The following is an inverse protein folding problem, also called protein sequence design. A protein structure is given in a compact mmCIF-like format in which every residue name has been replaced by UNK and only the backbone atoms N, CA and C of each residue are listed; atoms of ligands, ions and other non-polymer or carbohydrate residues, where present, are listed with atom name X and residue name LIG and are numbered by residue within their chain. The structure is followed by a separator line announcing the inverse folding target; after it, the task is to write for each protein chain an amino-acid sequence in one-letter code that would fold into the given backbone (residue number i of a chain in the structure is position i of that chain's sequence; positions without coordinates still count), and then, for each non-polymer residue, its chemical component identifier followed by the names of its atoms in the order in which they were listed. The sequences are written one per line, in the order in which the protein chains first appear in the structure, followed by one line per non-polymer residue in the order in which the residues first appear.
data_IF_931715985375
#
_entry.id   IF_931715985375
#
_cell.length_a   1.000
_cell.length_b   1.000
_cell.length_c   1.000
_cell.angle_alpha   90.00
_cell.angle_beta   90.00
_cell.angle_gamma   90.00
#
_symmetry.space_group_name_H-M   'P 1'
#
loop_
_entity.id
_entity.type
_entity.pdbx_description
1 polymer ?
#
# COMPACT_ATOMS: atom_id res chain seq x y z
N UNK A 1 -4.97 -14.60 0.61
CA UNK A 1 -4.08 -13.36 0.81
C UNK A 1 -4.20 -12.69 2.15
N UNK A 2 -5.56 -12.44 2.60
CA UNK A 2 -5.92 -11.90 4.22
C UNK A 2 -4.99 -12.94 4.85
N UNK A 3 -5.54 -14.07 4.96
CA UNK A 3 -4.62 -15.15 6.05
C UNK A 3 -3.32 -14.98 5.92
N UNK A 4 -2.78 -15.26 5.17
CA UNK A 4 -1.30 -15.00 5.00
C UNK A 4 -0.44 -13.95 5.66
N UNK A 5 -1.18 -12.50 5.00
CA UNK A 5 -0.95 -11.48 5.46
C UNK A 5 -1.17 -11.06 6.91
N UNK A 6 -2.11 -11.38 7.74
CA UNK A 6 -2.51 -11.52 8.90
C UNK A 6 -1.02 -12.66 9.87
N UNK A 7 -0.76 -13.26 9.03
CA UNK A 7 0.24 -14.80 9.59
C UNK A 7 1.58 -13.93 9.79
N UNK A 8 2.17 -13.10 8.72
CA UNK A 8 3.21 -12.37 8.53
C UNK A 8 3.85 -11.47 10.14
N UNK A 9 2.79 -11.08 10.46
CA UNK A 9 3.09 -10.37 11.95
C UNK A 9 3.19 -10.98 12.90
N UNK A 10 3.19 -12.49 12.87
CA UNK A 10 3.54 -12.84 14.08
C UNK A 10 4.85 -13.32 14.30
N UNK A 11 5.23 -13.19 13.25
CA UNK A 11 6.96 -13.29 13.12
C UNK A 11 8.22 -12.36 12.05
N UNK A 12 7.25 -11.02 11.58
CA UNK A 12 7.86 -10.20 10.90
C UNK A 12 7.21 -9.40 12.05
N UNK A 13 8.16 -7.86 11.84
CA UNK A 13 7.57 -5.98 12.03
C UNK A 13 6.67 -6.21 11.02
N UNK A 14 5.29 -5.15 11.40
CA UNK A 14 4.60 -4.63 10.65
C UNK A 14 5.42 -3.73 8.92
N UNK A 15 6.46 -2.71 9.59
CA UNK A 15 7.42 -2.73 8.42
C UNK A 15 7.85 -3.84 7.39
N UNK A 16 8.23 -4.74 8.25
CA UNK A 16 9.22 -5.70 7.20
C UNK A 16 7.79 -6.70 6.55
N UNK A 17 6.72 -7.12 6.98
CA UNK A 17 5.72 -7.44 6.16
C UNK A 17 4.87 -6.79 5.28
N UNK A 18 5.18 -5.18 5.17
CA UNK A 18 4.65 -4.64 4.56
C UNK A 18 5.38 -4.70 2.97
N UNK A 19 4.10 -5.19 1.81
CA UNK A 19 4.68 -4.89 0.87
C UNK A 19 3.93 -4.38 -0.36
N UNK A 20 3.94 -4.75 -1.55
CA UNK A 20 3.00 -3.66 -2.86
C UNK A 20 3.56 -2.60 -3.37
N UNK A 21 2.93 -2.26 -4.44
CA UNK A 21 3.35 -0.99 -5.14
C UNK A 21 3.57 0.12 -4.57
N UNK A 22 3.09 0.31 -3.19
CA UNK A 22 2.96 2.04 -2.57
C UNK A 22 4.55 1.47 -1.64
N UNK A 23 5.11 0.21 -1.33
CA UNK A 23 6.36 0.39 -0.92
C UNK A 23 7.78 0.16 -1.42
N UNK A 24 7.19 -0.19 -3.31
CA UNK A 24 8.42 0.50 -4.27
C UNK A 24 8.02 1.94 -5.00
N UNK A 25 7.33 2.78 -4.46
CA UNK A 25 6.75 3.50 -5.54
C UNK A 25 6.50 3.46 -7.36
N UNK A 26 5.91 2.51 -7.01
CA UNK A 26 5.08 1.84 -8.38
C UNK A 26 3.98 2.48 -9.10
N UNK A 27 4.61 3.65 -9.24
CA UNK A 27 3.63 4.88 -10.28
C UNK A 27 2.88 4.16 -11.13
N UNK A 28 3.35 3.71 -12.05
CA UNK A 28 2.35 2.50 -12.90
C UNK A 28 1.20 1.86 -12.91
N UNK A 29 1.74 1.12 -11.64
CA UNK A 29 0.54 -0.18 -10.88
C UNK A 29 -0.31 0.97 -10.24
N UNK A 30 -0.08 2.06 -9.58
CA UNK A 30 -0.68 2.83 -8.54
C UNK A 30 -1.43 3.56 -9.43
N UNK A 31 -1.21 4.12 -10.73
CA UNK A 31 -2.21 4.69 -11.53
C UNK A 31 -3.12 3.76 -12.35
N UNK A 32 -3.53 2.71 -12.63
CA UNK A 32 -3.84 1.72 -12.83
C UNK A 32 -4.96 1.36 -11.70
N UNK A 33 -4.00 1.28 -11.01
CA UNK A 33 -5.57 1.10 -9.41
C UNK A 33 -6.33 1.69 -9.73
N UNK A 34 -5.76 3.63 -9.45
CA UNK A 34 -6.56 5.03 -9.66
C UNK A 34 -7.44 5.10 -10.52
N UNK A 35 -7.12 4.23 -11.98
CA UNK A 35 -8.30 4.49 -12.89
C UNK A 35 -9.22 3.48 -12.64
N UNK A 36 -8.75 2.26 -11.94
CA UNK A 36 -10.03 1.22 -12.24
C UNK A 36 -11.16 1.58 -10.80
N UNK A 37 -10.73 2.38 -9.50
CA UNK A 37 -11.49 3.23 -9.01
C UNK A 37 -12.16 4.67 -9.13
N UNK A 38 -12.02 5.06 -10.90
CA UNK A 38 -12.67 6.52 -11.23
C UNK A 38 -14.40 6.39 -10.88
N UNK A 39 -15.00 5.37 -11.00
CA UNK A 39 -16.07 5.21 -10.82
C UNK A 39 -17.10 5.64 -9.03
N UNK A 40 -15.75 6.05 -8.50
CA UNK A 40 -15.92 6.17 -6.79
C UNK A 40 -14.33 6.95 -6.16
N UNK A 41 -15.27 7.80 -5.84
CA UNK A 41 -14.74 9.13 -5.84
C UNK A 41 -13.71 8.71 -4.11
N UNK A 42 -14.81 8.50 -3.19
CA UNK A 42 -14.04 7.70 -1.96
C UNK A 42 -13.28 7.09 -1.55
N UNK A 43 -13.85 5.54 -2.01
CA UNK A 43 -12.35 4.82 -2.60
C UNK A 43 -11.25 5.10 -3.17
N UNK A 44 -11.55 6.12 -3.93
CA UNK A 44 -10.14 6.62 -5.01
C UNK A 44 -9.49 7.31 -4.10
N UNK A 45 -9.89 8.82 -3.19
CA UNK A 45 -9.25 9.23 -2.12
C UNK A 45 -8.40 8.44 -1.14
N UNK A 46 -8.81 7.18 -0.56
CA UNK A 46 -8.74 6.28 0.52
C UNK A 46 -7.90 5.78 0.02
N UNK A 47 -7.60 5.19 -0.72
CA UNK A 47 -6.54 4.39 -1.90
C UNK A 47 -5.42 5.17 -1.88
N UNK A 48 -5.21 6.81 -2.70
CA UNK A 48 -4.32 7.59 -3.07
C UNK A 48 -3.90 8.01 -1.43
N UNK A 49 -4.73 8.11 -0.05
CA UNK A 49 -3.67 8.51 0.96
C UNK A 49 -2.87 7.29 2.03
N UNK A 50 -3.97 6.12 1.70
CA UNK A 50 -3.11 5.12 2.50
C UNK A 50 -1.70 4.66 1.67
N UNK A 51 -1.64 4.84 0.35
CA UNK A 51 -0.50 4.88 -0.72
C UNK A 51 0.68 5.84 -0.37
N UNK A 52 0.15 7.23 -0.19
CA UNK A 52 1.15 7.98 -0.06
C UNK A 52 2.15 7.64 1.59
N UNK A 53 1.33 7.51 2.41
CA UNK A 53 1.56 7.24 3.69
C UNK A 53 2.30 5.57 3.97
N UNK A 54 1.45 5.01 3.49
CA UNK A 54 3.04 3.57 2.90
C UNK A 54 4.50 3.68 2.14
N UNK A 55 4.13 4.86 1.33
CA UNK A 55 5.47 5.09 0.68
C UNK A 55 6.41 6.16 1.52
N UNK A 56 5.57 7.25 2.05
CA UNK A 56 6.58 7.93 3.51
C UNK A 56 7.05 7.27 4.76
N UNK A 57 6.05 6.69 4.83
CA UNK A 57 6.52 5.35 6.00
C UNK A 57 7.72 4.99 5.69
N UNK A 58 8.24 4.57 4.66
CA UNK A 58 9.06 3.42 4.12
C UNK A 58 10.43 4.06 3.44
N UNK A 59 10.14 5.21 3.24
CA UNK A 59 11.44 6.46 2.73
C UNK A 59 12.45 6.37 4.37
N UNK A 60 11.89 6.77 5.15
CA UNK A 60 12.59 7.10 6.73
C UNK A 60 13.22 5.94 6.49
N UNK A 61 14.88 6.20 6.72
CA UNK A 61 15.74 5.00 7.06
C UNK A 61 15.46 4.83 8.93
N UNK A 62 15.56 3.20 8.74
CA UNK A 62 15.76 2.82 10.55
C UNK A 62 17.11 3.25 11.14
#
# INVERSE_FOLDING_TARGET
LIAETASKVKNMTPRAAQTGPAVRNDKNIMTEHLSMLNQNAKLKKMYSMISENIYDFHKIPK
#
